data_IF_277315605360
#
_entry.id   IF_277315605360
#
_cell.length_a   1.000
_cell.length_b   1.000
_cell.length_c   1.000
_cell.angle_alpha   90.00
_cell.angle_beta   90.00
_cell.angle_gamma   90.00
#
_symmetry.space_group_name_H-M   'P 1'
#
loop_
_entity.id
_entity.type
_entity.pdbx_description
1 polymer ?
#
# COMPACT_ATOMS: atom_id res chain seq x y z
N UNK A 1 6.11 -5.53 -20.60
CA UNK A 1 6.23 -4.50 -19.59
C UNK A 1 6.12 -5.06 -18.60
N UNK A 2 6.84 -4.32 -17.39
CA UNK A 2 7.34 -4.51 -16.32
C UNK A 2 6.24 -4.81 -14.95
N UNK A 3 6.52 -6.30 -14.28
CA UNK A 3 5.79 -6.76 -13.21
C UNK A 3 6.04 -6.11 -12.48
N UNK A 4 5.23 -5.68 -11.71
CA UNK A 4 5.05 -4.83 -9.98
C UNK A 4 5.55 -5.97 -9.05
N UNK A 5 7.11 -5.44 -8.56
CA UNK A 5 7.38 -6.57 -7.63
C UNK A 5 6.87 -6.06 -6.53
N UNK A 6 6.82 -7.11 -5.64
CA UNK A 6 6.26 -7.26 -4.18
C UNK A 6 7.74 -6.64 -3.73
N UNK A 7 7.84 -5.77 -2.63
CA UNK A 7 8.95 -5.64 -1.86
C UNK A 7 9.32 -6.80 -1.08
N UNK A 8 10.65 -6.97 -0.70
CA UNK A 8 11.21 -7.55 0.63
C UNK A 8 11.10 -6.72 1.78
N UNK A 9 10.04 -7.58 2.23
CA UNK A 9 9.77 -6.85 3.82
C UNK A 9 9.98 -7.99 4.84
N UNK A 10 9.91 -8.17 5.81
CA UNK A 10 9.99 -8.82 7.25
C UNK A 10 8.83 -9.34 7.38
N UNK A 11 8.64 -11.23 7.82
CA UNK A 11 7.22 -11.38 8.43
C UNK A 11 6.44 -10.49 9.02
N UNK A 12 5.50 -10.64 8.91
CA UNK A 12 4.57 -9.83 9.73
C UNK A 12 3.31 -9.31 9.14
N UNK A 13 2.92 -7.71 9.60
CA UNK A 13 1.84 -7.50 9.11
C UNK A 13 1.74 -6.64 7.70
N UNK A 14 3.17 -6.05 7.69
CA UNK A 14 3.59 -5.20 6.16
C UNK A 14 3.75 -6.46 5.55
N UNK A 15 4.19 -7.70 5.51
CA UNK A 15 3.65 -8.51 4.36
C UNK A 15 2.63 -8.99 3.76
N UNK A 16 1.78 -9.32 5.25
CA UNK A 16 0.35 -9.27 4.82
C UNK A 16 -0.28 -8.28 4.14
N UNK A 17 -0.34 -7.07 4.31
CA UNK A 17 -0.57 -6.21 3.38
C UNK A 17 -0.34 -5.78 2.17
N UNK A 18 0.94 -5.96 1.64
CA UNK A 18 1.59 -6.29 0.38
C UNK A 18 1.15 -7.39 -0.29
N UNK A 19 1.07 -8.72 0.42
CA UNK A 19 0.08 -9.89 -0.20
C UNK A 19 -1.08 -9.98 -0.52
N UNK A 20 -1.61 -9.04 0.06
CA UNK A 20 -3.10 -9.19 0.19
C UNK A 20 -3.17 -7.87 -1.40
N UNK A 21 -2.92 -6.82 -1.16
CA UNK A 21 -2.90 -5.90 -2.65
C UNK A 21 -2.46 -6.61 -3.55
N UNK A 22 -1.16 -7.07 -3.57
CA UNK A 22 -0.91 -8.35 -4.94
C UNK A 22 -1.83 -8.95 -5.66
N UNK A 23 -2.60 -9.70 -4.48
CA UNK A 23 -3.33 -10.61 -4.72
C UNK A 23 -5.14 -9.87 -6.06
N UNK A 24 -5.02 -8.63 -5.12
CA UNK A 24 -6.18 -7.88 -5.88
C UNK A 24 -5.71 -7.84 -7.13
N UNK A 25 -4.14 -7.11 -7.22
CA UNK A 25 -4.05 -6.67 -9.02
C UNK A 25 -3.75 -8.04 -9.79
N UNK A 26 -3.40 -9.08 -9.20
CA UNK A 26 -3.55 -10.70 -9.85
C UNK A 26 -5.40 -10.78 -10.26
N UNK A 27 -5.60 -10.54 -9.06
CA UNK A 27 -7.36 -10.60 -9.41
C UNK A 27 -8.02 -9.98 -10.64
N UNK A 28 -7.61 -8.41 -10.93
CA UNK A 28 -7.93 -7.40 -11.76
C UNK A 28 -7.24 -7.86 -13.18
N UNK A 29 -6.02 -8.69 -13.55
CA UNK A 29 -5.86 -9.16 -14.52
C UNK A 29 -5.19 -8.32 -14.26
N UNK A 30 -3.87 -7.83 -13.08
CA UNK A 30 -2.60 -7.11 -13.29
C UNK A 30 -2.43 -6.02 -14.44
N UNK A 31 -3.51 -4.75 -14.11
CA UNK A 31 -3.32 -3.95 -14.66
C UNK A 31 -2.28 -2.95 -14.81
N UNK A 32 -1.68 -2.41 -15.86
CA UNK A 32 -0.82 -1.58 -15.79
C UNK A 32 -0.88 -0.55 -14.85
N UNK A 33 0.80 0.17 -14.22
CA UNK A 33 0.38 1.52 -13.44
C UNK A 33 -0.67 2.78 -14.36
N UNK A 34 0.13 2.71 -15.84
CA UNK A 34 -0.97 4.09 -16.43
C UNK A 34 -2.37 3.52 -16.54
N UNK A 35 -3.23 1.85 -17.14
CA UNK A 35 -4.63 2.00 -16.58
C UNK A 35 -4.77 2.27 -15.21
N UNK A 36 -3.87 2.20 -14.08
CA UNK A 36 -4.56 2.11 -13.30
C UNK A 36 -4.53 4.05 -12.83
N UNK A 37 -3.58 4.67 -13.22
CA UNK A 37 -3.60 6.05 -13.40
C UNK A 37 -5.05 6.39 -13.98
N UNK A 38 -5.32 5.97 -15.17
CA UNK A 38 -6.54 6.46 -15.79
C UNK A 38 -7.85 5.96 -15.01
N UNK A 39 -8.08 4.88 -14.27
CA UNK A 39 -9.24 4.47 -13.99
C UNK A 39 -9.00 4.69 -12.39
N UNK A 40 -8.26 5.63 -11.64
CA UNK A 40 -8.15 6.70 -10.62
C UNK A 40 -8.65 8.23 -10.69
N UNK A 41 -9.01 8.32 -12.17
CA UNK A 41 -9.77 9.66 -12.53
C UNK A 41 -11.02 9.75 -11.73
N UNK A 42 -10.73 11.14 -10.88
CA UNK A 42 -12.18 11.35 -10.67
C UNK A 42 -12.76 12.61 -10.52
N UNK A 43 -13.71 13.64 -10.38
CA UNK A 43 -14.24 14.76 -10.06
C UNK A 43 -12.78 15.54 -8.90
N UNK A 44 -12.66 15.03 -7.99
CA UNK A 44 -11.48 15.33 -7.17
C UNK A 44 -10.04 15.49 -7.38
N UNK A 45 -10.28 14.63 -8.47
CA UNK A 45 -8.55 13.74 -8.80
C UNK A 45 -8.51 13.72 -10.41
N UNK A 46 -8.71 14.66 -11.15
CA UNK A 46 -9.14 14.41 -12.60
C UNK A 46 -7.67 14.01 -13.67
N UNK A 47 -6.83 14.07 -12.83
CA UNK A 47 -5.46 13.37 -13.63
C UNK A 47 -4.92 12.07 -13.07
N UNK A 48 -5.78 11.69 -12.20
CA UNK A 48 -5.60 10.23 -11.82
C UNK A 48 -4.23 10.46 -10.83
N UNK A 49 -4.34 9.34 -9.81
CA UNK A 49 -2.94 9.29 -8.97
C UNK A 49 -1.81 9.10 -10.34
N UNK A 50 -1.02 9.66 -9.71
CA UNK A 50 0.73 10.45 -10.49
C UNK A 50 1.00 8.20 -10.65
N UNK A 51 1.62 7.96 -11.68
CA UNK A 51 2.27 6.75 -12.13
C UNK A 51 3.43 6.23 -10.73
N UNK A 52 4.11 7.69 -10.49
CA UNK A 52 5.12 7.07 -9.57
C UNK A 52 4.54 6.50 -8.59
N UNK A 53 3.48 7.53 -7.38
CA UNK A 53 2.86 7.18 -6.44
C UNK A 53 2.23 5.66 -6.47
N UNK A 54 1.52 5.16 -7.49
CA UNK A 54 1.07 4.34 -7.78
C UNK A 54 1.97 2.99 -7.53
N UNK A 55 3.44 2.98 -8.82
CA UNK A 55 4.53 2.81 -8.73
C UNK A 55 5.18 1.78 -6.67
N UNK A 56 4.91 3.29 -6.12
CA UNK A 56 5.58 3.18 -4.71
C UNK A 56 4.86 2.79 -3.73
N UNK A 57 3.57 2.60 -4.00
CA UNK A 57 2.70 1.77 -3.20
C UNK A 57 2.35 0.10 -3.94
N UNK A 58 3.46 0.11 -4.46
CA UNK A 58 3.50 -1.30 -4.96
C UNK A 58 4.87 -2.22 -4.57
N UNK A 59 5.87 -1.10 -4.90
CA UNK A 59 7.07 -1.39 -4.46
C UNK A 59 7.62 -1.22 -3.39
N UNK A 60 7.69 -0.14 -3.23
CA UNK A 60 8.50 0.58 -1.62
C UNK A 60 7.90 -0.25 -0.51
N UNK A 61 8.67 -0.54 -0.14
CA UNK A 61 8.43 -1.24 1.56
C UNK A 61 8.19 0.17 2.60
N UNK A 62 6.97 0.75 2.31
CA UNK A 62 6.80 1.98 3.20
C UNK A 62 5.56 2.41 2.67
N UNK A 63 4.86 1.69 3.88
CA UNK A 63 2.84 2.36 3.68
C UNK A 63 2.53 3.74 2.89
N UNK A 64 2.03 3.76 2.28
CA UNK A 64 1.23 5.14 1.54
C UNK A 64 -0.25 5.69 1.93
N UNK A 65 -0.40 6.33 2.22
CA UNK A 65 -1.69 7.02 3.12
C UNK A 65 -2.61 6.29 2.94
N UNK A 66 -3.63 5.69 3.69
CA UNK A 66 -4.75 5.09 3.38
C UNK A 66 -5.82 5.67 1.76
N UNK A 67 -5.87 6.56 1.76
CA UNK A 67 -6.76 7.84 0.75
C UNK A 67 -6.58 7.06 -0.29
N UNK A 68 -4.65 7.00 -0.57
CA UNK A 68 -4.35 6.55 -1.79
C UNK A 68 -4.24 5.05 -2.37
N UNK A 69 -4.16 4.21 -1.34
CA UNK A 69 -4.46 2.71 -0.97
C UNK A 69 -5.79 2.18 -1.58
N UNK A 70 -6.94 2.98 -0.74
CA UNK A 70 -7.86 2.69 -1.16
C UNK A 70 -8.36 2.89 -2.10
N UNK A 71 -8.15 4.41 -2.71
CA UNK A 71 -8.50 4.62 -4.57
C UNK A 71 -7.85 3.91 -5.29
N UNK A 72 -6.81 2.78 -5.30
CA UNK A 72 -5.92 1.92 -6.06
C UNK A 72 -6.97 0.52 -6.09
N UNK A 73 -7.26 0.33 -4.57
CA UNK A 73 -7.67 -1.04 -4.28
C UNK A 73 -9.00 -0.94 -4.97
N UNK A 74 -10.37 -0.02 -4.76
CA UNK A 74 -11.53 -0.10 -5.23
C UNK A 74 -11.33 0.11 -6.98
N UNK A 75 -10.48 0.52 -7.37
CA UNK A 75 -10.26 0.12 -9.22
C UNK A 75 -9.75 -1.35 -9.44
N UNK A 76 -9.81 -2.25 -8.42
CA UNK A 76 -9.10 -3.54 -8.68
C UNK A 76 -10.29 -4.34 -7.85
N UNK A 77 -11.03 -4.05 -7.79
CA UNK A 77 -12.18 -4.42 -7.12
C UNK A 77 -12.71 -5.98 -5.94
N UNK A 78 -10.96 -5.45 -4.90
CA UNK A 78 -11.25 -5.87 -4.09
C UNK A 78 -11.69 -5.98 -2.90
N UNK A 79 -11.41 -6.74 -1.50
CA UNK A 79 -12.27 -6.02 -0.31
C UNK A 79 -11.64 -5.18 0.31
N UNK A 80 -11.90 -4.06 0.38
CA UNK A 80 -11.27 -2.58 0.92
C UNK A 80 -11.41 -2.71 2.53
N UNK A 81 -12.16 -3.42 3.25
CA UNK A 81 -12.40 -3.55 4.49
C UNK A 81 -10.95 -4.30 5.13
N UNK A 82 -11.08 -5.51 4.43
CA UNK A 82 -10.07 -6.36 4.67
C UNK A 82 -8.49 -5.82 4.98
N UNK A 83 -8.88 -4.86 3.49
CA UNK A 83 -7.45 -4.43 2.97
C UNK A 83 -6.59 -3.37 4.07
N UNK A 84 -7.58 -3.15 5.10
CA UNK A 84 -8.11 -1.64 5.98
C UNK A 84 -7.15 -2.22 6.92
N UNK A 85 -7.84 -3.19 7.45
CA UNK A 85 -7.14 -4.03 8.81
C UNK A 85 -5.81 -4.44 8.50
N UNK A 86 -5.77 -4.71 7.38
CA UNK A 86 -4.43 -5.02 7.12
C UNK A 86 -3.44 -4.18 7.17
N UNK A 87 -3.64 -2.66 6.44
CA UNK A 87 -3.30 -1.28 6.33
C UNK A 87 -2.94 -0.62 7.71
N UNK A 88 -4.09 -0.93 8.62
CA UNK A 88 -3.77 -0.44 9.91
C UNK A 88 -2.63 -1.23 10.89
N UNK A 89 -2.90 -2.32 10.69
CA UNK A 89 -1.32 -2.75 11.28
C UNK A 89 -0.27 -3.00 11.04
N UNK A 90 -0.27 -2.72 9.46
CA UNK A 90 1.12 -2.47 8.87
C UNK A 90 1.47 -1.45 9.55
N UNK A 91 0.75 -0.28 9.20
CA UNK A 91 0.88 1.52 9.77
C UNK A 91 1.45 1.28 11.06
N UNK A 92 0.73 0.43 12.21
CA UNK A 92 1.37 0.43 13.49
C UNK A 92 2.75 0.12 13.66
N UNK A 93 2.60 -0.64 12.73
CA UNK A 93 4.25 -1.91 12.87
C UNK A 93 5.01 -0.58 12.46
N UNK A 94 4.71 0.34 11.35
CA UNK A 94 6.24 1.15 10.62
C UNK A 94 6.16 2.03 11.50
N UNK A 95 5.19 2.79 12.38
CA UNK A 95 5.00 3.81 13.40
C UNK A 95 6.41 3.29 14.58
N UNK A 96 5.91 1.83 14.95
CA UNK A 96 6.82 1.74 15.53
C UNK A 96 8.41 1.39 15.82
N UNK A 97 8.41 1.12 14.18
CA UNK A 97 10.11 1.44 13.90
C UNK A 97 10.87 2.47 13.03
N UNK A 98 9.84 3.33 12.77
CA UNK A 98 10.64 4.46 12.51
C UNK A 98 10.92 5.67 13.76
N UNK A 99 10.03 5.14 14.85
CA UNK A 99 9.88 5.95 16.02
C UNK A 99 10.55 5.34 17.37
N UNK A 100 12.08 4.80 16.98
CA UNK A 100 12.49 3.91 18.61
C UNK A 100 12.57 5.25 19.24
N UNK A 101 11.09 4.14 20.59
CA UNK A 101 11.14 4.67 21.31
C UNK A 101 12.60 5.26 22.45
N UNK A 102 12.33 6.42 23.13
CA UNK A 102 13.47 6.56 24.12
C UNK A 102 13.91 5.70 24.76
N UNK A 103 15.02 4.75 24.86
CA UNK A 103 14.63 3.69 25.56
C UNK A 103 15.37 4.46 26.97
N UNK A 104 14.27 4.04 27.77
CA UNK A 104 14.40 4.46 29.12
C UNK A 104 15.51 4.34 29.61
N UNK A 105 16.26 5.39 30.07
CA UNK A 105 17.11 4.86 30.83
C UNK A 105 17.13 5.39 32.30
N UNK A 106 17.11 4.38 32.80
CA UNK A 106 16.83 3.62 34.20
C UNK A 106 17.13 4.96 34.95
N UNK A 107 16.09 4.99 36.34
CA UNK A 107 16.54 6.00 37.66
C UNK A 107 18.07 5.06 37.84
N UNK A 108 19.03 5.65 38.24
CA UNK A 108 20.13 5.23 39.20
C UNK A 108 20.42 6.58 40.26
#
# INVERSE_FOLDING_TARGET
MARLRKPLVPDGPVRLYFERLHAMHLAAGQPSVRQLQRATRSARRPTGINPTTIHDAFVKPRLREWEVVQEIARQLGGDLHELFLLWRQARDVQLRYCNPEPRGTAHT
#
